data_IF_566006683393
#
_entry.id   IF_566006683393
#
_cell.length_a   1.000
_cell.length_b   1.000
_cell.length_c   1.000
_cell.angle_alpha   90.00
_cell.angle_beta   90.00
_cell.angle_gamma   90.00
#
_symmetry.space_group_name_H-M   'P 1'
#
loop_
_entity.id
_entity.type
_entity.pdbx_description
1 polymer ?
#
# COMPACT_ATOMS: atom_id res chain seq x y z
N UNK A 1 -8.56 1.96 -10.73
CA UNK A 1 -8.94 0.94 -10.19
C UNK A 1 -7.97 -0.19 -10.16
N UNK A 2 -7.85 -0.91 -8.78
CA UNK A 2 -7.17 -1.98 -8.09
C UNK A 2 -7.69 -2.75 -7.73
N UNK A 3 -7.43 -4.19 -8.16
CA UNK A 3 -8.13 -5.25 -7.49
C UNK A 3 -6.92 -6.12 -6.43
N UNK A 4 -7.57 -6.14 -5.16
CA UNK A 4 -6.14 -7.34 -4.22
C UNK A 4 -7.29 -7.77 -3.57
N UNK A 5 -6.74 -9.34 -3.40
CA UNK A 5 -7.25 -10.39 -2.97
C UNK A 5 -6.19 -10.86 -2.19
N UNK A 6 -7.02 -11.25 -0.72
CA UNK A 6 -6.62 -12.50 -0.02
C UNK A 6 -7.10 -13.57 0.49
N UNK A 7 -6.88 -15.06 0.80
CA UNK A 7 -7.85 -15.75 0.55
C UNK A 7 -6.93 -16.85 1.95
N UNK A 8 -7.61 -17.23 3.07
CA UNK A 8 -6.86 -18.23 3.11
C UNK A 8 -7.93 -20.19 3.33
N UNK A 9 -7.48 -20.81 2.71
CA UNK A 9 -7.53 -22.28 2.66
C UNK A 9 -7.40 -23.23 3.86
N UNK A 10 -7.84 -23.67 4.63
CA UNK A 10 -7.31 -24.58 6.23
C UNK A 10 -5.78 -24.12 6.69
N UNK A 11 -4.85 -24.84 6.40
CA UNK A 11 -3.46 -23.97 6.51
C UNK A 11 -2.51 -23.19 6.09
N UNK A 12 -3.03 -22.78 4.70
CA UNK A 12 -2.37 -22.19 3.39
C UNK A 12 -3.11 -20.52 3.32
N UNK A 13 -2.05 -19.75 3.29
CA UNK A 13 -2.53 -18.22 3.00
C UNK A 13 -2.30 -17.91 1.53
N UNK A 14 -3.11 -17.39 0.50
CA UNK A 14 -2.78 -16.64 -0.94
C UNK A 14 -3.01 -15.50 -0.49
N UNK A 15 -2.37 -14.47 -1.04
CA UNK A 15 -2.48 -12.83 -1.66
C UNK A 15 -2.62 -12.48 -3.57
N UNK A 16 -3.08 -11.91 -3.95
CA UNK A 16 -3.10 -12.09 -5.11
C UNK A 16 -3.21 -10.46 -5.36
N UNK A 17 -2.96 -9.84 -6.86
CA UNK A 17 -3.33 -9.16 -7.36
C UNK A 17 -3.53 -8.98 -8.81
N UNK A 18 -4.62 -7.51 -9.21
CA UNK A 18 -4.18 -6.87 -10.45
C UNK A 18 -2.82 -5.97 -10.62
N UNK A 19 -2.34 -6.15 -12.11
CA UNK A 19 -0.75 -5.50 -12.36
C UNK A 19 -1.31 -4.47 -13.27
N UNK A 20 -2.32 -3.54 -12.92
CA UNK A 20 -2.40 -2.23 -14.20
C UNK A 20 -2.11 -1.34 -13.17
N UNK A 21 -1.22 -0.37 -13.84
CA UNK A 21 -0.91 0.92 -13.13
C UNK A 21 -1.76 2.26 -13.75
N UNK A 22 -1.89 2.96 -13.16
CA UNK A 22 -2.96 4.14 -13.92
C UNK A 22 -2.38 5.33 -12.91
N UNK A 23 -2.26 5.92 -14.20
CA UNK A 23 -2.08 7.79 -14.31
C UNK A 23 -3.19 8.61 -14.56
N UNK A 24 -4.13 8.94 -13.55
CA UNK A 24 -5.68 9.47 -14.16
C UNK A 24 -5.93 8.26 -15.32
N UNK A 25 -6.41 9.00 -16.53
CA UNK A 25 -6.63 7.57 -17.25
C UNK A 25 -5.79 7.08 -18.27
N UNK A 26 -4.30 7.38 -18.03
CA UNK A 26 -3.34 6.52 -18.96
C UNK A 26 -3.15 5.14 -18.16
N UNK A 27 -2.67 4.23 -19.05
CA UNK A 27 -3.32 2.85 -18.53
C UNK A 27 -1.60 2.92 -18.64
N UNK A 28 -0.79 2.20 -17.78
CA UNK A 28 0.46 1.22 -18.03
C UNK A 28 0.55 -0.11 -17.93
N UNK A 29 0.37 -0.87 -18.38
CA UNK A 29 0.14 -2.30 -18.62
C UNK A 29 1.86 -3.01 -17.37
N UNK A 30 1.81 -3.93 -17.04
CA UNK A 30 2.32 -5.03 -16.66
C UNK A 30 3.82 -4.68 -17.33
N UNK A 31 4.13 -4.95 -18.62
CA UNK A 31 5.12 -4.99 -19.96
C UNK A 31 5.94 -4.03 -19.66
N UNK A 32 5.39 -2.34 -18.78
CA UNK A 32 5.72 -0.99 -19.20
C UNK A 32 6.08 -0.81 -17.53
N UNK A 33 6.02 -1.77 -16.80
CA UNK A 33 6.27 -1.28 -15.11
C UNK A 33 7.31 -2.51 -14.69
N UNK A 34 8.69 -2.07 -14.66
CA UNK A 34 9.97 -3.16 -13.85
C UNK A 34 8.50 -3.88 -12.17
N UNK A 35 8.48 -3.56 -11.66
CA UNK A 35 7.56 -3.95 -10.22
C UNK A 35 5.86 -4.20 -10.12
N UNK A 36 5.71 -4.76 -10.95
CA UNK A 36 4.05 -4.65 -11.33
C UNK A 36 3.27 -5.06 -10.19
N UNK A 37 3.70 -5.62 -9.45
CA UNK A 37 3.17 -6.67 -8.43
C UNK A 37 2.46 -5.35 -7.33
N UNK A 38 1.24 -5.26 -6.49
CA UNK A 38 0.57 -4.17 -5.89
C UNK A 38 0.66 -4.67 -4.07
N UNK A 39 1.83 -5.81 -4.19
CA UNK A 39 1.62 -6.07 -3.00
C UNK A 39 3.29 -6.46 -2.37
N UNK A 40 3.67 -5.99 -1.18
CA UNK A 40 5.08 -5.92 -0.91
C UNK A 40 5.49 -6.62 0.98
N UNK A 41 6.56 -7.33 0.83
CA UNK A 41 6.86 -7.93 2.16
C UNK A 41 7.31 -6.70 3.24
N UNK A 42 6.89 -6.88 4.18
CA UNK A 42 7.17 -6.33 5.53
C UNK A 42 7.20 -6.88 6.61
N UNK A 43 8.69 -7.19 6.81
CA UNK A 43 8.66 -7.95 8.00
C UNK A 43 8.37 -9.86 7.61
N UNK A 44 7.43 -10.47 8.15
CA UNK A 44 6.87 -11.47 8.19
C UNK A 44 5.86 -12.09 7.30
N UNK A 45 5.57 -10.59 7.07
CA UNK A 45 3.39 -9.84 6.14
C UNK A 45 4.11 -10.18 5.39
N UNK A 46 2.98 -9.69 4.29
CA UNK A 46 2.52 -9.51 2.77
C UNK A 46 1.28 -8.72 2.91
N UNK A 47 1.82 -6.83 2.61
CA UNK A 47 0.78 -6.20 2.51
C UNK A 47 0.27 -5.68 1.15
N UNK A 48 -0.88 -5.80 0.79
CA UNK A 48 -1.43 -5.47 -0.41
C UNK A 48 -1.52 -4.13 -0.35
N UNK A 49 -1.45 -2.98 -1.30
CA UNK A 49 -1.72 -2.16 -1.75
C UNK A 49 -2.61 -1.41 -3.07
N UNK A 50 -3.84 -0.64 -2.33
CA UNK A 50 -4.26 0.04 -3.58
C UNK A 50 -4.80 1.50 -2.90
N UNK A 51 -4.89 2.23 -4.33
CA UNK A 51 -5.26 3.39 -4.03
C UNK A 51 -4.53 4.02 -5.23
N UNK A 52 -3.84 5.92 -4.88
CA UNK A 52 -3.02 6.21 -5.93
C UNK A 52 -1.76 5.54 -6.25
N UNK A 53 -1.11 5.35 -7.19
CA UNK A 53 -0.16 5.13 -7.71
C UNK A 53 1.41 5.59 -6.92
N UNK A 54 1.40 6.64 -6.18
CA UNK A 54 1.88 7.55 -5.68
C UNK A 54 2.54 6.69 -3.88
N UNK A 55 1.02 6.12 -3.69
CA UNK A 55 1.09 5.14 -2.89
C UNK A 55 1.98 4.01 -2.87
N UNK A 56 2.43 3.53 -3.61
CA UNK A 56 3.75 2.79 -4.08
C UNK A 56 4.81 3.00 -3.64
N UNK A 57 5.64 4.20 -3.81
CA UNK A 57 6.70 4.82 -3.85
C UNK A 57 6.89 5.29 -2.03
N UNK A 58 5.70 5.53 -1.68
CA UNK A 58 5.52 6.12 -0.09
C UNK A 58 6.01 4.48 0.45
N UNK A 59 4.78 3.85 0.36
CA UNK A 59 5.28 2.25 1.07
C UNK A 59 6.40 2.15 0.88
N UNK A 60 7.32 2.32 -0.05
CA UNK A 60 8.31 1.52 -0.19
C UNK A 60 9.62 2.22 0.59
N UNK A 61 9.31 3.48 0.82
CA UNK A 61 10.09 4.29 1.74
C UNK A 61 9.74 3.80 2.84
N UNK A 62 9.05 4.09 3.20
CA UNK A 62 7.98 3.44 4.73
C UNK A 62 9.22 1.95 5.17
N UNK A 63 8.69 0.93 4.03
CA UNK A 63 9.45 -0.07 4.70
C UNK A 63 10.75 -0.06 5.06
N UNK A 64 11.40 0.84 3.70
CA UNK A 64 12.91 0.74 4.00
C UNK A 64 13.55 1.57 5.20
N UNK A 65 12.57 2.61 5.35
CA UNK A 65 13.62 3.74 6.46
C UNK A 65 12.68 2.37 7.48
N UNK A 66 11.60 1.96 8.02
CA UNK A 66 11.67 0.88 9.32
C UNK A 66 12.36 0.30 9.86
N UNK A 67 13.20 0.61 10.77
CA UNK A 67 14.28 -0.29 11.79
C UNK A 67 13.83 -1.70 12.15
N UNK A 68 12.85 -1.22 12.64
CA UNK A 68 12.41 -2.35 12.93
C UNK A 68 10.61 -2.33 12.55
N UNK A 69 10.83 -4.01 11.32
CA UNK A 69 9.24 -4.00 10.96
C UNK A 69 8.52 -4.37 12.14
N UNK A 70 6.56 -3.82 11.82
CA UNK A 70 5.48 -3.74 12.22
C UNK A 70 5.46 -4.83 12.57
N UNK A 71 4.35 -5.23 13.34
CA UNK A 71 3.25 -6.87 13.64
C UNK A 71 2.01 -6.50 13.01
N UNK A 72 1.33 -7.28 12.72
CA UNK A 72 0.42 -7.87 11.70
C UNK A 72 -0.19 -8.86 12.39
N UNK A 73 -0.21 -9.23 13.43
CA UNK A 73 -0.45 -10.37 13.97
C UNK A 73 -1.69 -10.63 15.02
N UNK A 74 -2.43 -9.32 15.34
CA UNK A 74 -3.55 -9.75 15.98
C UNK A 74 -3.94 -7.96 15.20
N UNK A 75 -5.47 -7.97 15.35
CA UNK A 75 -6.14 -6.65 15.33
C UNK A 75 -5.67 -5.78 15.65
N UNK A 76 -5.58 -5.49 16.87
CA UNK A 76 -5.27 -4.44 17.84
C UNK A 76 -3.89 -3.85 17.55
N UNK A 77 -2.51 -4.71 17.06
CA UNK A 77 -1.40 -4.43 16.38
C UNK A 77 -1.30 -4.19 15.38
N UNK A 78 -2.30 -4.22 14.32
CA UNK A 78 -2.53 -3.66 12.90
C UNK A 78 -3.25 -2.25 13.13
N UNK A 79 -4.28 -1.76 13.96
CA UNK A 79 -4.14 -0.73 13.80
C UNK A 79 -3.84 0.37 14.91
N UNK A 80 -3.01 -0.31 15.78
CA UNK A 80 -1.83 1.01 16.38
C UNK A 80 -0.60 0.80 15.30
N UNK A 81 -0.24 0.16 14.39
CA UNK A 81 0.68 0.03 13.27
C UNK A 81 0.24 1.21 12.47
N UNK A 82 -1.10 1.19 11.62
CA UNK A 82 -1.82 1.82 10.66
C UNK A 82 -2.23 3.32 11.40
N UNK A 83 -2.41 3.65 12.74
CA UNK A 83 -2.67 4.53 13.05
C UNK A 83 -0.77 5.71 13.34
N UNK A 84 0.34 4.82 13.78
CA UNK A 84 1.34 5.50 13.50
C UNK A 84 2.01 5.82 12.26
N UNK A 85 1.62 4.62 11.33
CA UNK A 85 2.07 4.83 9.85
C UNK A 85 0.97 6.28 9.36
N UNK A 86 -0.31 6.49 9.88
CA UNK A 86 -1.03 7.63 9.65
C UNK A 86 -0.33 9.21 10.03
N UNK A 87 0.30 8.85 10.97
CA UNK A 87 0.75 10.18 11.49
C UNK A 87 2.08 10.45 10.69
N UNK A 88 2.99 9.49 10.22
CA UNK A 88 4.21 9.50 8.99
C UNK A 88 4.24 10.15 8.39
N UNK A 89 2.64 9.57 7.66
CA UNK A 89 2.29 10.03 6.70
C UNK A 89 1.72 11.40 6.03
N UNK A 90 1.18 12.25 7.43
CA UNK A 90 1.21 13.28 7.51
C UNK A 90 1.97 14.14 7.63
N UNK A 91 2.62 13.51 8.17
CA UNK A 91 4.17 14.87 8.66
C UNK A 91 4.97 14.88 7.93
N UNK A 92 5.63 13.65 7.06
CA UNK A 92 6.94 13.62 6.22
C UNK A 92 6.86 13.17 5.12
N UNK A 93 5.39 12.18 4.54
CA UNK A 93 5.29 12.27 3.10
C UNK A 93 3.93 13.70 2.49
N UNK A 94 3.42 14.42 3.59
CA UNK A 94 2.37 15.55 3.30
C UNK A 94 1.19 14.86 2.61
N UNK A 95 0.41 13.72 3.22
CA UNK A 95 -0.56 13.22 3.03
C UNK A 95 -1.73 14.83 3.26
N UNK A 96 -2.61 14.96 2.50
CA UNK A 96 -3.60 15.99 2.35
C UNK A 96 -4.89 15.24 2.72
N UNK A 97 -5.65 15.41 3.50
CA UNK A 97 -7.14 14.89 3.54
C UNK A 97 -7.27 15.41 2.57
N UNK A 98 -8.64 14.23 1.67
CA UNK A 98 -9.14 14.64 0.93
C UNK A 98 -10.53 15.63 0.87
N UNK A 99 -10.29 16.81 1.21
CA UNK A 99 -11.43 17.67 0.61
C UNK A 99 -12.17 18.06 -0.39
N UNK A 100 -13.54 18.25 -1.01
CA UNK A 100 -14.01 18.51 -2.05
C UNK A 100 -13.42 18.80 -3.73
N UNK A 101 -12.54 19.75 -2.75
CA UNK A 101 -11.49 20.85 -4.05
C UNK A 101 -10.38 20.01 -4.46
N UNK A 102 -9.65 18.82 -4.05
CA UNK A 102 -9.09 18.34 -4.03
C UNK A 102 -8.82 16.52 -4.54
N UNK A 103 -9.33 16.58 -5.64
CA UNK A 103 -9.80 15.24 -5.93
C UNK A 103 -8.81 14.67 -6.75
N UNK A 104 -7.52 14.89 -7.08
CA UNK A 104 -6.55 14.64 -7.92
C UNK A 104 -5.36 13.83 -7.48
N UNK A 105 -4.59 14.53 -6.67
CA UNK A 105 -3.81 12.99 -5.76
C UNK A 105 -3.94 13.84 -4.11
N UNK A 106 -3.75 12.52 -3.62
CA UNK A 106 -3.56 13.11 -1.85
C UNK A 106 -2.24 13.31 -1.69
N UNK A 107 -0.91 13.73 -2.10
CA UNK A 107 0.08 14.04 -1.77
C UNK A 107 0.50 15.53 -3.22
#
# INVERSE_FOLDING_TARGET
MSTLVAVRKGKQICIASDSLTTFGDKKQKADYVAEPAKFYKWGHSIVGLVGYAAHEQVLTSLIKNTKKPPEFSSKLEIFETIRGIHKILKEEYYLIPTTEDNKEDPY
#
